data_IF_291619290217
#
_entry.id   IF_291619290217
#
_cell.length_a   1.000
_cell.length_b   1.000
_cell.length_c   1.000
_cell.angle_alpha   90.00
_cell.angle_beta   90.00
_cell.angle_gamma   90.00
#
_symmetry.space_group_name_H-M   'P 1'
#
loop_
_entity.id
_entity.type
_entity.pdbx_description
1 polymer ?
#
# COMPACT_ATOMS: atom_id res chain seq x y z
N UNK A 1 17.43 -32.14 19.86
CA UNK A 1 18.25 -30.86 20.19
C UNK A 1 18.47 -30.22 19.08
N UNK A 2 17.39 -28.58 18.95
CA UNK A 2 17.51 -27.76 18.30
C UNK A 2 17.04 -26.82 19.11
N UNK A 3 18.41 -25.83 19.36
CA UNK A 3 18.40 -24.65 19.77
C UNK A 3 16.50 -23.22 19.46
N UNK A 4 15.84 -23.04 20.09
CA UNK A 4 14.99 -22.19 20.13
C UNK A 4 16.02 -20.62 19.64
N UNK A 5 16.13 -20.23 19.23
CA UNK A 5 16.57 -18.41 18.46
C UNK A 5 15.41 -17.68 19.05
N UNK A 6 15.48 -16.84 19.98
CA UNK A 6 14.80 -16.33 20.77
C UNK A 6 14.92 -15.11 19.71
N UNK A 7 13.82 -14.70 19.06
CA UNK A 7 14.24 -13.30 18.12
C UNK A 7 13.72 -11.97 19.17
N UNK A 8 14.55 -11.42 19.93
CA UNK A 8 14.67 -10.20 20.49
C UNK A 8 14.00 -8.79 19.67
N UNK A 9 12.52 -8.75 20.42
CA UNK A 9 11.99 -7.65 19.92
C UNK A 9 12.46 -6.59 20.97
N UNK A 10 13.73 -5.90 20.00
CA UNK A 10 14.01 -4.56 20.95
C UNK A 10 13.53 -3.51 21.21
N UNK A 11 12.84 -3.62 22.02
CA UNK A 11 11.69 -2.15 22.15
C UNK A 11 12.59 -0.82 23.20
N UNK A 12 12.41 0.31 21.49
CA UNK A 12 13.38 1.08 21.88
C UNK A 12 13.13 2.70 22.70
N UNK A 13 12.54 1.70 23.92
CA UNK A 13 12.12 3.53 24.59
C UNK A 13 13.16 3.73 25.38
N UNK A 14 13.83 4.98 25.31
CA UNK A 14 15.04 5.97 25.47
C UNK A 14 15.17 5.13 27.51
N UNK A 15 16.27 4.87 27.45
CA UNK A 15 16.79 4.69 28.98
C UNK A 15 16.95 5.86 29.48
N UNK A 16 16.81 6.53 30.96
CA UNK A 16 17.22 7.54 31.28
C UNK A 16 18.25 6.82 31.89
N UNK A 17 19.58 8.06 32.00
CA UNK A 17 21.15 7.82 32.25
C UNK A 17 20.71 8.32 33.87
N UNK A 18 21.84 7.94 34.46
CA UNK A 18 21.79 8.46 36.03
C UNK A 18 22.01 9.87 36.28
N UNK A 19 22.11 10.92 35.32
CA UNK A 19 21.96 12.66 35.35
C UNK A 19 20.97 12.90 34.77
N UNK A 20 19.80 12.09 34.00
CA UNK A 20 18.32 12.49 33.43
C UNK A 20 18.17 12.53 31.93
N UNK A 21 19.46 12.84 31.56
CA UNK A 21 19.54 12.92 29.78
C UNK A 21 19.11 12.06 29.51
N UNK A 22 18.55 11.93 28.05
CA UNK A 22 17.68 10.75 27.18
C UNK A 22 19.30 10.80 26.38
N UNK A 23 20.49 9.99 26.61
CA UNK A 23 20.93 9.49 25.77
C UNK A 23 20.24 8.55 25.01
N UNK A 24 19.77 8.88 23.58
CA UNK A 24 19.76 7.55 22.74
C UNK A 24 19.99 7.64 21.97
N UNK A 25 20.92 6.52 22.54
CA UNK A 25 22.20 5.45 22.25
C UNK A 25 21.07 4.79 20.69
N UNK A 26 21.17 5.21 19.79
CA UNK A 26 20.48 4.88 18.45
C UNK A 26 21.60 3.88 18.48
N UNK A 27 21.44 2.25 17.93
CA UNK A 27 22.77 1.60 17.40
C UNK A 27 23.27 2.24 16.11
N UNK A 28 24.53 2.24 15.98
CA UNK A 28 25.22 2.83 14.94
C UNK A 28 24.44 2.17 13.58
N UNK A 29 23.36 3.02 12.90
CA UNK A 29 22.57 2.10 11.67
C UNK A 29 23.67 2.16 10.68
N UNK A 30 23.93 0.99 9.86
CA UNK A 30 24.87 0.89 8.70
C UNK A 30 24.45 1.57 7.52
N UNK A 31 25.55 2.48 7.04
CA UNK A 31 24.90 3.16 6.14
C UNK A 31 24.23 3.07 5.00
N UNK A 32 24.19 2.12 4.73
CA UNK A 32 22.93 1.31 3.47
C UNK A 32 21.60 1.61 4.40
N UNK A 33 21.23 1.63 5.48
CA UNK A 33 19.77 1.70 5.95
C UNK A 33 19.79 3.31 5.99
N UNK A 34 20.55 3.90 6.59
CA UNK A 34 20.48 5.43 6.37
C UNK A 34 19.62 6.25 4.95
N UNK A 35 20.61 5.40 3.80
CA UNK A 35 20.42 5.72 2.69
C UNK A 35 19.08 5.56 2.38
N UNK A 36 18.88 4.28 2.17
CA UNK A 36 17.61 3.67 2.41
C UNK A 36 16.31 4.61 2.76
N UNK A 37 16.56 4.56 3.88
CA UNK A 37 15.73 6.00 4.97
C UNK A 37 15.44 6.98 4.27
N UNK A 38 16.15 7.43 3.70
CA UNK A 38 16.78 9.22 3.04
C UNK A 38 15.98 8.89 1.94
N UNK A 39 16.38 7.92 0.88
CA UNK A 39 15.28 7.74 -0.48
C UNK A 39 13.78 7.39 -0.02
N UNK A 40 13.24 6.72 1.04
CA UNK A 40 11.94 6.45 1.43
C UNK A 40 11.81 8.10 1.55
N UNK A 41 12.22 8.72 2.31
CA UNK A 41 11.10 9.73 3.04
C UNK A 41 11.55 11.17 1.90
N UNK A 42 12.25 11.02 1.10
CA UNK A 42 12.44 11.87 -0.61
C UNK A 42 11.26 11.81 -1.01
N UNK A 43 10.53 10.63 -0.91
CA UNK A 43 9.92 9.75 -1.87
C UNK A 43 8.39 9.37 -1.51
N UNK A 44 7.83 9.89 -0.35
CA UNK A 44 6.80 9.67 0.58
C UNK A 44 5.56 10.09 -0.47
N UNK A 45 5.88 11.46 -1.23
CA UNK A 45 4.99 11.34 -2.08
C UNK A 45 4.08 10.98 -3.01
N UNK A 46 5.03 10.29 -3.93
CA UNK A 46 4.55 8.88 -4.45
C UNK A 46 3.45 7.45 -3.81
N UNK A 47 4.12 7.80 -2.71
CA UNK A 47 3.55 6.74 -2.04
C UNK A 47 1.86 7.17 -1.90
N UNK A 48 1.72 8.38 -1.47
CA UNK A 48 0.68 9.11 -0.83
C UNK A 48 -0.21 9.43 -2.47
N UNK A 49 0.58 9.72 -3.52
CA UNK A 49 -0.19 9.85 -4.52
C UNK A 49 -0.70 8.66 -5.04
N UNK A 50 -0.13 7.34 -5.05
CA UNK A 50 -0.79 6.11 -5.12
C UNK A 50 -1.85 5.74 -4.41
N UNK A 51 -1.37 6.08 -3.17
CA UNK A 51 -2.90 5.93 -2.33
C UNK A 51 -4.23 6.66 -2.52
N UNK A 52 -3.69 7.58 -2.43
CA UNK A 52 -5.25 8.55 -3.35
C UNK A 52 -6.07 8.06 -4.62
N UNK A 53 -5.01 7.36 -5.39
CA UNK A 53 -5.85 6.87 -6.97
C UNK A 53 -7.11 6.16 -6.29
N UNK A 54 -6.83 5.22 -5.16
CA UNK A 54 -7.70 3.90 -4.81
C UNK A 54 -9.06 4.82 -4.06
N UNK A 55 -9.21 6.09 -3.75
CA UNK A 55 -9.91 6.51 -3.23
C UNK A 55 -11.43 6.11 -2.58
N UNK A 56 -10.65 5.22 -1.48
CA UNK A 56 -10.97 5.29 0.09
C UNK A 56 -11.49 6.40 1.49
N UNK A 57 -12.17 6.49 1.58
CA UNK A 57 -12.62 7.17 2.94
C UNK A 57 -12.64 6.58 4.06
N UNK A 58 -12.41 7.63 5.22
CA UNK A 58 -12.84 7.07 6.71
C UNK A 58 -11.16 6.39 6.84
N UNK A 59 -11.82 5.49 8.19
CA UNK A 59 -10.34 4.05 8.20
C UNK A 59 -9.58 3.71 7.21
N UNK A 60 -10.17 3.24 6.51
CA UNK A 60 -10.15 2.37 5.42
C UNK A 60 -8.49 3.77 4.39
N UNK A 61 -9.04 4.94 4.44
CA UNK A 61 -7.92 5.77 3.80
C UNK A 61 -6.85 5.37 4.32
N UNK A 62 -6.55 5.31 5.92
CA UNK A 62 -5.45 5.75 6.62
C UNK A 62 -4.48 4.09 6.41
N UNK A 63 -5.31 3.07 6.20
CA UNK A 63 -4.75 2.19 6.11
C UNK A 63 -3.91 1.22 4.79
N UNK A 64 -4.45 2.05 3.74
CA UNK A 64 -4.00 1.83 2.27
C UNK A 64 -2.82 3.18 2.30
N UNK A 65 -2.95 3.97 3.22
CA UNK A 65 -1.71 5.30 2.95
C UNK A 65 -0.57 3.92 3.71
N UNK A 66 -1.08 3.45 4.94
CA UNK A 66 0.05 2.57 5.44
C UNK A 66 0.45 1.07 4.40
N UNK A 67 -0.61 1.11 3.59
CA UNK A 67 0.34 -0.04 3.02
C UNK A 67 0.94 0.41 1.96
N UNK A 68 0.87 1.62 1.86
CA UNK A 68 1.57 1.99 0.45
C UNK A 68 3.22 2.55 1.05
N UNK A 69 3.17 2.97 2.33
CA UNK A 69 4.26 3.45 2.72
C UNK A 69 5.20 1.98 2.49
N UNK A 70 4.41 1.04 3.30
CA UNK A 70 5.32 -0.37 3.57
C UNK A 70 5.74 -0.65 1.80
N UNK A 71 4.89 -0.43 1.06
CA UNK A 71 5.22 -0.64 -0.83
C UNK A 71 6.60 0.02 -0.82
N UNK A 72 6.37 1.26 -0.35
CA UNK A 72 7.89 2.21 -0.67
C UNK A 72 9.10 1.59 -0.32
N UNK A 73 8.81 0.84 1.42
CA UNK A 73 9.77 0.86 2.29
C UNK A 73 10.50 -0.42 1.04
N UNK A 74 9.47 -1.23 1.15
CA UNK A 74 10.06 -2.77 -0.01
C UNK A 74 11.24 -2.44 -1.78
N UNK A 75 10.01 -1.31 -2.39
CA UNK A 75 10.88 -0.81 -3.66
C UNK A 75 12.14 -0.05 -2.75
N UNK A 76 12.12 0.55 -1.76
CA UNK A 76 13.49 1.13 -1.85
C UNK A 76 14.32 -0.25 -1.31
N UNK A 77 14.43 -1.39 -0.78
CA UNK A 77 14.93 -2.19 -0.32
C UNK A 77 15.43 -2.85 -1.47
N UNK A 78 14.96 -2.97 -2.64
CA UNK A 78 15.17 -3.74 -3.61
C UNK A 78 15.37 -3.07 -4.72
N UNK A 79 15.34 -2.08 -5.23
CA UNK A 79 15.51 -0.94 -6.22
C UNK A 79 16.95 -1.36 -6.21
N UNK A 80 17.36 -1.78 -7.88
CA UNK A 80 18.79 -1.61 -8.64
C UNK A 80 19.38 -0.40 -9.14
N UNK A 81 19.82 0.57 -9.18
CA UNK A 81 19.92 1.84 -9.71
C UNK A 81 20.81 1.59 -10.70
N UNK A 82 21.72 0.74 -10.41
CA UNK A 82 22.40 -0.27 -11.91
C UNK A 82 21.71 -0.10 -13.45
N UNK A 83 20.35 -0.21 -13.22
CA UNK A 83 19.30 -0.94 -13.79
C UNK A 83 18.93 0.49 -14.94
N UNK A 84 19.20 1.83 -14.72
CA UNK A 84 19.43 3.13 -15.28
C UNK A 84 17.74 3.45 -15.19
N UNK A 85 16.95 2.92 -14.66
CA UNK A 85 15.55 3.35 -15.16
C UNK A 85 15.40 4.32 -13.55
N UNK A 86 14.49 5.39 -13.36
CA UNK A 86 13.98 6.27 -12.43
C UNK A 86 13.32 5.12 -11.24
N UNK A 87 13.71 5.42 -10.14
CA UNK A 87 13.19 4.80 -9.19
C UNK A 87 11.39 4.97 -9.17
N UNK A 88 11.05 5.91 -9.16
CA UNK A 88 9.70 5.71 -9.50
C UNK A 88 9.15 5.43 -10.32
N UNK A 89 9.65 5.23 -11.59
CA UNK A 89 8.95 3.72 -12.64
C UNK A 89 9.29 2.32 -11.86
N UNK A 90 10.02 2.11 -10.63
CA UNK A 90 9.74 1.06 -10.02
C UNK A 90 8.82 0.75 -8.85
N UNK A 91 8.86 1.90 -7.81
CA UNK A 91 8.20 2.04 -7.07
C UNK A 91 6.88 2.02 -7.05
N UNK A 92 6.48 2.58 -7.92
CA UNK A 92 4.47 2.85 -8.11
C UNK A 92 4.14 1.30 -8.87
N UNK A 93 4.98 0.52 -9.37
CA UNK A 93 4.29 -0.90 -9.60
C UNK A 93 3.92 -1.51 -8.27
N UNK A 94 5.03 -1.63 -7.57
CA UNK A 94 5.40 -1.78 -6.38
C UNK A 94 4.47 -2.06 -5.35
N UNK A 95 4.01 -0.17 -5.48
CA UNK A 95 3.71 0.37 -4.10
C UNK A 95 1.73 -0.24 -4.69
N UNK A 96 2.15 -0.07 -5.74
CA UNK A 96 -0.01 -0.49 -6.78
C UNK A 96 -0.10 -1.56 -5.87
N UNK A 97 1.13 -3.17 -6.05
CA UNK A 97 0.90 -4.21 -6.30
C UNK A 97 0.57 -4.95 -4.57
N UNK A 98 0.92 -4.10 -3.62
CA UNK A 98 1.27 -3.99 -2.03
C UNK A 98 -0.37 -3.83 -2.18
N UNK A 99 -0.76 -2.58 -1.98
CA UNK A 99 -2.29 -1.84 -1.46
C UNK A 99 -3.19 -2.83 -2.30
N UNK A 100 -3.34 -3.57 -3.88
CA UNK A 100 -4.03 -4.09 -4.18
C UNK A 100 -4.16 -5.79 -2.96
N UNK A 101 -3.00 -5.99 -2.98
CA UNK A 101 -2.73 -7.48 -2.19
C UNK A 101 -3.56 -7.14 -1.28
N UNK A 102 -2.93 -5.97 0.20
CA UNK A 102 -4.29 -5.87 1.39
C UNK A 102 -5.72 -5.61 1.02
N UNK A 103 -6.24 -5.17 -0.13
CA UNK A 103 -7.24 -5.15 -0.48
C UNK A 103 -8.03 -6.81 -0.79
N UNK A 104 -7.18 -7.44 -1.17
CA UNK A 104 -7.78 -8.97 -1.81
C UNK A 104 -7.50 -9.27 -0.45
N UNK A 105 -7.20 -9.15 0.35
CA UNK A 105 -6.85 -10.26 1.91
C UNK A 105 -7.19 -9.48 3.10
N UNK A 106 -7.82 -8.41 3.18
CA UNK A 106 -8.30 -7.84 4.47
C UNK A 106 -9.86 -7.11 4.30
N UNK A 107 -10.20 -6.77 2.86
CA UNK A 107 -11.07 -5.85 2.76
C UNK A 107 -12.45 -6.66 2.87
N UNK A 108 -12.33 -8.17 3.05
CA UNK A 108 -13.34 -9.38 2.51
C UNK A 108 -13.43 -9.42 3.53
N UNK A 109 -14.90 -9.21 4.68
CA UNK A 109 -15.02 -10.54 5.76
C UNK A 109 -16.00 -11.32 4.89
N UNK A 110 -16.08 -11.32 3.73
CA UNK A 110 -16.69 -12.42 2.98
C UNK A 110 -16.44 -12.60 1.87
N UNK A 111 -16.01 -13.21 0.99
CA UNK A 111 -15.14 -13.11 -0.37
C UNK A 111 -16.36 -13.29 -1.37
N UNK A 112 -16.52 -12.53 -2.23
CA UNK A 112 -17.75 -12.43 -3.41
C UNK A 112 -16.99 -13.40 -3.95
N UNK A 113 -17.95 -14.58 -4.47
CA UNK A 113 -17.67 -15.95 -5.67
C UNK A 113 -17.04 -14.86 -6.89
N UNK A 114 -16.47 -15.42 -7.88
CA UNK A 114 -15.72 -15.16 -8.87
C UNK A 114 -16.39 -14.42 -9.57
N UNK A 115 -18.06 -15.01 -9.96
CA UNK A 115 -19.23 -14.21 -11.14
C UNK A 115 -19.51 -12.91 -10.33
N UNK A 116 -19.38 -12.75 -9.15
CA UNK A 116 -19.86 -11.17 -8.47
C UNK A 116 -18.96 -10.13 -9.14
N UNK A 117 -17.82 -10.51 -8.92
CA UNK A 117 -16.30 -9.67 -9.67
C UNK A 117 -16.37 -9.32 -10.81
N UNK A 118 -16.95 -10.62 -11.39
CA UNK A 118 -16.94 -10.39 -13.28
C UNK A 118 -18.00 -9.75 -13.32
N UNK A 119 -19.37 -9.62 -12.52
CA UNK A 119 -20.38 -9.12 -12.82
C UNK A 119 -19.82 -7.57 -12.73
N UNK A 120 -19.46 -7.00 -11.59
CA UNK A 120 -18.84 -5.57 -11.12
C UNK A 120 -18.33 -5.26 -12.79
N UNK A 121 -17.29 -5.77 -13.08
CA UNK A 121 -15.99 -5.40 -14.49
C UNK A 121 -17.37 -5.40 -15.42
N UNK A 122 -18.56 -6.24 -15.95
CA UNK A 122 -19.62 -6.17 -17.05
C UNK A 122 -20.23 -4.83 -16.72
N UNK A 123 -21.09 -4.67 -15.63
CA UNK A 123 -21.53 -3.20 -15.10
C UNK A 123 -21.11 -2.06 -15.45
N UNK A 124 -19.41 -2.05 -14.60
CA UNK A 124 -18.44 -0.82 -15.19
C UNK A 124 -18.53 -0.53 -16.53
N UNK A 125 -18.04 -1.20 -17.81
CA UNK A 125 -18.13 -1.46 -18.94
C UNK A 125 -19.43 -0.89 -19.48
N UNK A 126 -20.72 -1.83 -18.92
CA UNK A 126 -21.95 -1.35 -19.53
C UNK A 126 -22.74 0.13 -19.67
N UNK A 127 -22.28 0.79 -18.10
CA UNK A 127 -23.32 1.65 -17.38
C UNK A 127 -22.59 3.29 -17.92
N UNK A 128 -21.44 3.24 -18.77
CA UNK A 128 -21.07 4.64 -19.45
C UNK A 128 -21.86 4.49 -21.20
N UNK A 129 -21.99 3.47 -21.78
CA UNK A 129 -22.78 3.62 -22.83
C UNK A 129 -24.30 3.53 -22.86
N UNK A 130 -25.29 3.06 -21.58
CA UNK A 130 -26.40 3.09 -21.34
C UNK A 130 -26.79 4.32 -20.74
N UNK A 131 -26.04 5.14 -19.64
CA UNK A 131 -25.70 6.45 -19.44
C UNK A 131 -26.05 7.42 -20.92
N UNK A 132 -25.16 7.41 -21.82
CA UNK A 132 -25.52 8.42 -22.77
C UNK A 132 -26.60 7.67 -23.43
N UNK A 133 -27.47 6.52 -23.76
CA UNK A 133 -28.37 6.09 -24.51
C UNK A 133 -29.52 6.71 -23.80
N UNK A 134 -29.54 6.48 -22.11
CA UNK A 134 -30.55 6.90 -21.37
C UNK A 134 -30.72 8.53 -21.40
N UNK A 135 -30.03 9.35 -21.34
CA UNK A 135 -29.62 10.41 -21.12
C UNK A 135 -29.69 10.64 -19.31
N UNK A 136 -29.29 9.73 -18.78
CA UNK A 136 -29.17 9.84 -17.26
C UNK A 136 -28.29 8.52 -16.59
N UNK A 137 -28.18 8.35 -15.60
CA UNK A 137 -27.71 6.94 -15.12
C UNK A 137 -28.58 5.89 -15.26
N UNK A 138 -28.23 4.82 -15.16
CA UNK A 138 -29.38 3.15 -15.55
C UNK A 138 -29.16 2.96 -14.20
N UNK A 139 -30.12 2.31 -13.81
CA UNK A 139 -30.83 2.01 -12.26
C UNK A 139 -30.26 0.25 -12.50
N UNK A 140 -29.90 -0.24 -11.55
CA UNK A 140 -29.52 -1.32 -11.24
C UNK A 140 -30.38 -2.42 -12.16
N UNK A 141 -31.67 -2.35 -11.87
CA UNK A 141 -32.48 -2.95 -13.25
C UNK A 141 -31.98 -3.32 -14.30
N UNK A 142 -32.10 -1.84 -14.96
CA UNK A 142 -31.96 -1.73 -16.43
C UNK A 142 -30.63 -2.14 -16.73
N UNK A 143 -29.56 -2.33 -15.56
CA UNK A 143 -27.42 -2.72 -15.88
C UNK A 143 -28.19 -4.47 -16.35
N UNK A 144 -29.07 -5.12 -14.85
CA UNK A 144 -29.37 -6.70 -15.11
C UNK A 144 -29.85 -7.04 -15.88
N UNK A 145 -30.70 -6.24 -16.94
CA UNK A 145 -31.52 -6.63 -18.18
C UNK A 145 -30.64 -6.24 -19.55
N UNK A 146 -29.85 -5.94 -19.11
CA UNK A 146 -28.59 -5.76 -20.76
C UNK A 146 -27.59 -6.64 -20.86
N UNK A 147 -27.07 -7.10 -19.16
CA UNK A 147 -25.98 -8.24 -18.44
C UNK A 147 -26.97 -9.41 -19.08
#
# INVERSE_FOLDING_TARGET
MQTTAEHEVSDGAPRRDVAGQATATYPERPLAAALQDDIALRHMDIAESVARSFAASGPEASDIRQVAYLGLIKAVQRFNPARGVPFASFAVPTINGEIKRYLRDSCWVVRPPREVQDLRTEIARAAPAMAQRLGREATARELGLEL
#
